data_IF_418779064782
#
_entry.id   IF_418779064782
#
_cell.length_a   1.000
_cell.length_b   1.000
_cell.length_c   1.000
_cell.angle_alpha   90.00
_cell.angle_beta   90.00
_cell.angle_gamma   90.00
#
_symmetry.space_group_name_H-M   'P 1'
#
loop_
_entity.id
_entity.type
_entity.pdbx_description
1 polymer ?
#
# COMPACT_ATOMS: atom_id res chain seq x y z
N UNK A 1 -10.80 -6.91 13.74
CA UNK A 1 -10.84 -6.58 12.95
C UNK A 1 -10.46 -6.85 11.98
N UNK A 2 -11.17 -6.67 10.69
CA UNK A 2 -11.09 -6.85 9.59
C UNK A 2 -9.92 -5.92 8.79
N UNK A 3 -8.58 -6.07 8.44
CA UNK A 3 -8.05 -5.43 7.85
C UNK A 3 -7.47 -5.42 6.39
N UNK A 4 -7.12 -4.62 5.62
CA UNK A 4 -6.50 -4.71 4.36
C UNK A 4 -5.15 -4.40 4.86
N UNK A 5 -4.17 -4.90 4.55
CA UNK A 5 -2.53 -4.58 4.70
C UNK A 5 -1.80 -4.37 3.36
N UNK A 6 -1.16 -2.96 3.17
CA UNK A 6 -0.58 -2.32 2.33
C UNK A 6 0.52 -2.80 2.35
N UNK A 7 1.28 -3.81 1.19
CA UNK A 7 3.10 -4.07 1.56
C UNK A 7 3.56 -3.47 0.02
N UNK A 8 4.93 -3.47 0.57
CA UNK A 8 6.23 -3.29 -0.68
C UNK A 8 7.05 -4.24 -0.81
N UNK A 9 6.79 -5.02 -0.28
CA UNK A 9 8.04 -6.01 0.23
C UNK A 9 9.36 -5.88 0.60
N UNK A 10 9.00 -4.37 1.61
CA UNK A 10 10.16 -4.33 2.60
C UNK A 10 9.57 -4.70 3.70
N UNK A 11 10.62 -4.95 4.83
CA UNK A 11 10.99 -5.42 6.05
C UNK A 11 9.69 -4.66 6.96
N UNK A 12 9.31 -2.96 6.88
CA UNK A 12 8.61 -2.41 7.74
C UNK A 12 7.57 -3.03 7.58
N UNK A 13 6.32 -3.39 6.44
CA UNK A 13 5.41 -3.79 6.14
C UNK A 13 4.94 -5.28 6.44
N UNK A 14 6.01 -6.07 6.65
CA UNK A 14 5.70 -7.31 7.19
C UNK A 14 5.88 -7.52 8.25
N UNK A 15 6.72 -6.42 8.96
CA UNK A 15 6.43 -6.09 10.54
C UNK A 15 5.29 -5.65 10.69
N UNK A 16 4.79 -4.58 10.22
CA UNK A 16 3.47 -4.14 10.74
C UNK A 16 2.20 -4.77 10.71
N UNK A 17 2.35 -6.48 9.52
CA UNK A 17 1.59 -7.88 9.09
C UNK A 17 1.61 -8.18 10.72
N UNK A 18 2.98 -8.94 10.82
CA UNK A 18 2.96 -9.11 12.09
C UNK A 18 2.66 -8.17 13.59
N UNK A 19 2.22 -7.65 13.62
CA UNK A 19 2.07 -6.43 14.64
C UNK A 19 0.30 -6.27 14.42
N UNK A 20 -0.25 -6.47 13.52
CA UNK A 20 -1.60 -6.14 13.26
C UNK A 20 -2.25 -8.14 13.75
N UNK A 21 -1.87 -8.95 13.25
CA UNK A 21 -1.67 -10.83 13.43
C UNK A 21 -1.66 -10.48 15.37
N UNK A 22 -0.90 -10.01 15.76
CA UNK A 22 -0.47 -10.37 17.31
C UNK A 22 -1.44 -9.51 18.43
N UNK A 23 -1.76 -8.66 17.63
CA UNK A 23 -3.08 -7.40 18.33
C UNK A 23 -4.59 -8.23 17.90
N UNK A 24 -4.54 -9.58 17.24
CA UNK A 24 -5.80 -9.85 16.99
C UNK A 24 -6.71 -9.59 15.79
N UNK A 25 -6.01 -8.67 15.07
CA UNK A 25 -6.70 -8.45 13.78
C UNK A 25 -6.55 -9.74 12.60
N UNK A 26 -7.35 -9.09 11.64
CA UNK A 26 -7.50 -10.74 10.90
C UNK A 26 -7.07 -9.94 9.47
N UNK A 27 -6.15 -9.99 8.63
CA UNK A 27 -5.47 -9.26 7.18
C UNK A 27 -6.49 -10.24 6.41
N UNK A 28 -7.46 -9.85 5.78
CA UNK A 28 -8.63 -10.33 4.40
C UNK A 28 -7.45 -10.04 3.43
N UNK A 29 -6.87 -9.17 2.89
CA UNK A 29 -6.31 -8.83 1.91
C UNK A 29 -5.19 -8.22 1.66
N UNK A 30 -3.89 -8.26 0.79
CA UNK A 30 -3.27 -7.43 0.60
C UNK A 30 -3.31 -6.16 -0.88
N UNK A 31 -2.92 -5.29 -0.64
CA UNK A 31 -2.37 -4.22 -1.37
C UNK A 31 -1.26 -3.87 -1.90
N UNK A 32 -0.34 -3.20 -2.58
CA UNK A 32 0.30 -2.93 -3.99
C UNK A 32 0.28 -2.07 -4.42
N UNK A 33 0.67 -0.78 -4.31
CA UNK A 33 1.36 0.13 -5.75
C UNK A 33 2.42 -0.37 -6.44
N UNK A 34 2.53 -0.43 -7.75
CA UNK A 34 4.12 -0.55 -8.55
C UNK A 34 4.19 0.40 -9.52
N UNK A 35 5.23 0.40 -10.45
CA UNK A 35 5.37 1.08 -11.12
C UNK A 35 4.74 0.48 -12.67
N UNK A 36 4.27 1.29 -13.23
CA UNK A 36 3.47 0.84 -14.55
C UNK A 36 4.45 -0.04 -15.50
N UNK A 37 5.52 0.84 -15.66
CA UNK A 37 6.61 0.12 -16.15
C UNK A 37 6.92 -1.00 -15.71
N UNK A 38 7.08 -2.52 -15.16
CA UNK A 38 7.58 -3.58 -14.49
C UNK A 38 8.62 -3.57 -14.55
N UNK A 39 9.51 -3.47 -15.69
CA UNK A 39 10.97 -2.99 -16.20
C UNK A 39 11.98 -1.93 -15.20
N UNK A 40 11.09 -1.02 -15.13
CA UNK A 40 11.34 0.10 -13.96
C UNK A 40 11.23 -0.59 -12.48
N UNK A 41 12.19 -0.74 -11.70
CA UNK A 41 12.37 -1.28 -10.57
C UNK A 41 12.26 -0.01 -9.11
N UNK A 42 12.68 1.26 -10.05
CA UNK A 42 12.51 2.43 -8.70
C UNK A 42 12.15 3.48 -9.65
N UNK A 43 11.15 3.90 -8.58
CA UNK A 43 10.37 5.49 -9.29
C UNK A 43 11.11 6.23 -8.55
N UNK A 44 11.10 7.66 -8.67
CA UNK A 44 11.30 9.15 -7.89
C UNK A 44 9.76 9.32 -7.15
N UNK A 45 9.31 8.22 -6.31
CA UNK A 45 8.17 8.66 -5.13
C UNK A 45 8.47 8.84 -3.97
N UNK A 46 7.83 10.09 -3.48
CA UNK A 46 8.05 10.28 -1.91
C UNK A 46 7.53 8.91 -0.69
N UNK A 47 6.14 8.76 -1.72
CA UNK A 47 5.33 8.01 -0.83
C UNK A 47 5.40 6.35 -0.89
N UNK A 48 5.94 6.13 -2.16
CA UNK A 48 5.70 4.40 -2.27
C UNK A 48 7.00 3.71 -2.53
N UNK A 49 7.44 2.37 -1.70
CA UNK A 49 8.95 2.07 -1.74
C UNK A 49 8.50 1.35 -3.82
N UNK A 50 9.07 0.81 -4.58
CA UNK A 50 8.76 -0.11 -5.61
C UNK A 50 10.08 -0.45 -5.96
N UNK A 51 11.33 -0.71 -4.86
CA UNK A 51 12.22 -1.86 -5.15
C UNK A 51 11.90 -2.93 -4.54
N UNK A 52 11.75 -3.84 -4.90
CA UNK A 52 11.40 -5.30 -5.21
C UNK A 52 10.14 -5.73 -5.19
N UNK A 53 9.10 -5.03 -5.58
CA UNK A 53 7.87 -4.91 -5.87
C UNK A 53 7.08 -6.47 -7.24
N UNK A 54 8.57 -6.66 -7.87
CA UNK A 54 8.45 -8.42 -8.22
C UNK A 54 8.29 -9.29 -7.48
N UNK A 55 8.37 -9.26 -5.98
CA UNK A 55 8.13 -10.12 -5.34
C UNK A 55 7.28 -10.25 -4.23
N UNK A 56 6.68 -9.69 -4.27
CA UNK A 56 5.25 -8.81 -3.40
C UNK A 56 4.24 -9.91 -3.82
N UNK A 57 3.87 -10.67 -5.28
CA UNK A 57 2.71 -12.00 -4.94
C UNK A 57 3.28 -12.82 -4.81
N UNK A 58 4.70 -13.23 -4.08
CA UNK A 58 4.71 -14.22 -3.50
C UNK A 58 4.24 -14.50 -2.30
N UNK A 59 4.08 -12.80 -1.17
CA UNK A 59 3.59 -12.68 -0.12
C UNK A 59 2.07 -13.26 -0.20
N UNK A 60 1.23 -12.67 -1.45
CA UNK A 60 -0.24 -13.25 -1.08
C UNK A 60 -0.29 -14.85 -1.59
N UNK A 61 1.05 -15.52 -2.38
CA UNK A 61 0.75 -17.17 -2.70
C UNK A 61 1.29 -17.73 -1.27
N UNK A 62 2.09 -17.02 -0.18
CA UNK A 62 2.75 -17.95 0.67
C UNK A 62 1.52 -17.47 2.27
N UNK A 63 0.75 -16.39 2.11
CA UNK A 63 -0.56 -16.13 3.07
C UNK A 63 -1.79 -16.64 2.47
N UNK A 64 -1.99 -17.11 1.38
CA UNK A 64 -3.11 -17.91 0.86
C UNK A 64 -4.48 -16.90 1.18
N UNK A 65 -3.91 -15.05 0.49
CA UNK A 65 -4.85 -14.13 0.57
C UNK A 65 -4.67 -13.52 -0.64
N UNK A 66 -5.63 -12.61 -0.87
CA UNK A 66 -5.82 -11.90 -2.02
C UNK A 66 -5.23 -10.89 -2.12
N UNK A 67 -4.76 -10.47 -3.40
CA UNK A 67 -3.96 -9.64 -3.70
C UNK A 67 -4.44 -8.25 -4.91
N UNK A 68 -4.29 -6.85 -4.27
CA UNK A 68 -4.80 -5.73 -5.48
C UNK A 68 -3.63 -4.84 -5.32
N UNK A 69 -3.13 -5.12 -6.89
CA UNK A 69 -2.21 -4.19 -6.89
C UNK A 69 -2.90 -3.22 -8.41
N UNK A 70 -2.00 -1.71 -8.20
CA UNK A 70 -2.27 -0.83 -9.17
C UNK A 70 -1.46 -0.39 -9.69
N UNK A 71 -0.85 0.18 -10.61
CA UNK A 71 0.52 1.16 -10.86
C UNK A 71 0.41 2.22 -10.90
N UNK A 72 1.41 3.02 -10.13
CA UNK A 72 1.44 3.89 -10.05
C UNK A 72 1.24 5.22 -10.88
N UNK A 73 0.03 6.10 -11.37
CA UNK A 73 0.23 6.37 -12.55
C UNK A 73 0.62 8.01 -12.52
N UNK A 74 0.15 8.86 -11.11
CA UNK A 74 0.38 10.11 -10.53
C UNK A 74 1.84 10.10 -10.04
N UNK A 75 2.64 11.67 -9.63
CA UNK A 75 3.76 11.65 -9.81
C UNK A 75 3.63 12.37 -7.96
N UNK A 76 5.04 12.57 -7.95
CA UNK A 76 4.74 13.65 -6.27
C UNK A 76 4.64 14.97 -6.74
N UNK A 77 3.13 15.19 -6.48
CA UNK A 77 2.37 16.49 -6.85
C UNK A 77 2.90 17.29 -5.94
N UNK A 78 2.25 17.09 -5.00
CA UNK A 78 2.21 17.68 -3.64
C UNK A 78 2.91 17.42 -2.20
N UNK A 79 3.88 17.99 -2.19
CA UNK A 79 5.04 18.11 -1.60
C UNK A 79 5.48 18.17 -0.11
N UNK A 80 4.11 19.23 -0.06
CA UNK A 80 3.56 19.64 1.23
C UNK A 80 3.12 18.30 2.71
N UNK A 81 3.55 18.91 3.65
CA UNK A 81 3.23 18.29 4.75
C UNK A 81 1.90 17.67 5.46
N UNK A 82 1.02 18.70 4.75
CA UNK A 82 -0.76 18.84 4.23
C UNK A 82 -1.20 18.39 2.97
N UNK A 83 -2.07 16.98 3.42
CA UNK A 83 -2.98 16.67 2.24
C UNK A 83 -3.67 18.01 1.43
N UNK A 84 -3.30 18.03 0.12
CA UNK A 84 -4.21 18.34 -0.29
C UNK A 84 -4.41 17.61 -1.68
N UNK A 85 -5.93 17.74 -2.34
CA UNK A 85 -5.96 16.75 -3.45
C UNK A 85 -5.73 17.09 -4.78
N UNK A 86 -4.90 16.50 -5.55
CA UNK A 86 -4.24 16.80 -6.68
C UNK A 86 -4.60 15.39 -8.12
N UNK A 87 -5.12 15.50 -8.49
CA UNK A 87 -5.72 14.04 -9.77
C UNK A 87 -4.81 13.72 -9.80
N UNK A 88 -3.60 14.42 -10.48
CA UNK A 88 -2.61 13.62 -10.80
C UNK A 88 -1.60 13.14 -10.10
N UNK A 89 -1.67 13.30 -8.32
CA UNK A 89 -0.78 12.82 -7.67
C UNK A 89 -0.84 11.41 -7.33
N UNK A 90 0.89 11.05 -6.70
CA UNK A 90 0.42 9.21 -6.65
C UNK A 90 -0.09 8.66 -5.32
N UNK A 91 -0.58 9.67 -4.15
CA UNK A 91 -1.66 9.51 -3.73
C UNK A 91 -2.65 9.17 -3.95
N UNK A 92 -3.61 9.76 -5.20
CA UNK A 92 -4.93 9.09 -6.04
C UNK A 92 -4.72 7.78 -6.23
N UNK A 93 -3.57 7.31 -6.41
CA UNK A 93 -3.27 5.76 -7.06
C UNK A 93 -3.70 5.13 -6.06
N UNK A 94 -3.27 5.47 -4.34
CA UNK A 94 -3.86 4.43 -3.11
C UNK A 94 -5.17 4.72 -3.13
N UNK A 95 -5.76 6.06 -3.28
CA UNK A 95 -6.86 5.83 -2.85
C UNK A 95 -7.84 4.91 -4.17
N UNK A 96 -7.48 5.22 -5.00
CA UNK A 96 -8.14 4.07 -5.85
C UNK A 96 -8.26 2.71 -5.59
N UNK A 97 -6.85 2.32 -5.06
CA UNK A 97 -6.63 0.67 -4.76
C UNK A 97 -7.44 0.62 -3.91
N UNK A 98 -7.56 1.74 -2.29
CA UNK A 98 -8.22 1.25 -1.27
C UNK A 98 -9.97 1.55 -1.34
N UNK A 99 -10.00 2.26 -2.43
CA UNK A 99 -11.78 2.17 -2.59
C UNK A 99 -12.33 0.57 -3.76
N UNK A 100 -11.47 0.35 -4.20
CA UNK A 100 -11.07 -1.40 -5.02
C UNK A 100 -11.07 -2.65 -3.70
N UNK A 101 -10.26 -2.05 -2.83
CA UNK A 101 -10.25 -3.54 -2.17
C UNK A 101 -11.87 -2.92 -1.07
N UNK A 102 -12.13 -1.82 -0.44
CA UNK A 102 -13.34 -1.89 -0.08
C UNK A 102 -14.86 -1.95 -0.39
N UNK A 103 -14.27 -2.21 -2.11
CA UNK A 103 -15.28 -2.32 -3.03
C UNK A 103 -15.89 -3.63 -2.63
N UNK A 104 -14.55 -5.18 -3.05
CA UNK A 104 -14.40 -5.96 -2.79
C UNK A 104 -14.46 -6.84 -1.39
N UNK A 105 -14.36 -6.12 -0.64
CA UNK A 105 -14.43 -6.70 0.85
C UNK A 105 -14.91 -5.67 1.75
N UNK A 106 -16.18 -5.40 1.66
CA UNK A 106 -17.29 -4.61 2.17
C UNK A 106 -17.00 -4.30 3.66
N UNK A 107 -16.59 -5.40 4.23
CA UNK A 107 -16.13 -5.66 6.00
C UNK A 107 -14.84 -5.26 6.23
N UNK A 108 -14.47 -4.55 5.68
CA UNK A 108 -12.46 -4.25 6.20
C UNK A 108 -12.59 -3.01 6.88
N UNK A 109 -12.27 -2.79 7.85
CA UNK A 109 -12.54 -1.99 9.35
C UNK A 109 -11.52 -0.53 9.17
N UNK A 110 -10.12 -1.45 8.74
CA UNK A 110 -8.60 -0.47 8.68
C UNK A 110 -8.05 -0.88 8.09
N UNK A 111 -6.61 -0.15 7.58
CA UNK A 111 -5.66 -0.31 6.98
C UNK A 111 -4.18 -0.64 7.46
N UNK A 112 -3.91 -1.90 7.46
CA UNK A 112 -2.24 -1.78 7.86
C UNK A 112 -1.29 -0.92 7.07
N UNK A 113 -0.69 -0.33 7.38
CA UNK A 113 0.68 -0.19 6.48
C UNK A 113 2.20 0.17 7.46
N UNK A 114 2.94 0.07 7.04
CA UNK A 114 4.48 -0.06 7.32
C UNK A 114 5.04 1.14 7.51
N UNK A 115 3.98 2.64 7.91
CA UNK A 115 4.66 3.82 7.81
C UNK A 115 5.40 4.03 9.33
N UNK A 116 6.61 4.63 9.37
CA UNK A 116 7.02 4.57 10.90
C UNK A 116 7.00 5.86 11.08
N UNK A 117 7.89 6.77 10.89
CA UNK A 117 7.95 8.21 11.46
C UNK A 117 7.78 9.57 10.38
N UNK A 118 7.71 8.63 8.98
CA UNK A 118 7.09 9.74 7.85
C UNK A 118 6.06 10.88 8.28
N UNK A 119 5.82 11.57 8.81
CA UNK A 119 4.75 12.45 8.66
C UNK A 119 4.42 13.08 7.77
N UNK A 120 4.80 12.44 6.59
CA UNK A 120 4.60 12.97 5.08
C UNK A 120 4.04 12.06 4.85
N UNK A 121 4.34 10.80 4.68
CA UNK A 121 3.46 9.36 4.65
C UNK A 121 2.34 9.25 5.57
N UNK A 122 2.16 9.81 7.16
CA UNK A 122 1.35 9.69 7.89
C UNK A 122 -0.05 10.40 7.63
N UNK A 123 0.28 11.93 6.83
CA UNK A 123 -1.02 12.78 6.44
C UNK A 123 -1.21 12.32 5.30
N UNK A 124 -0.75 11.14 4.42
CA UNK A 124 -1.93 10.69 3.08
C UNK A 124 -2.44 9.54 3.19
#
# INVERSE_FOLDING_TARGET
MKVAALVSGGKDSVFAMIECVRNGHEIVCLGNLHPEDQQIHELDSYCFQTVGHNVVPALSECMDLPMYRRPIQGTAVCQSLDYDRHDDDEVEDLFLLLSEVKTKHPDVEAVCTGAILSSYQKHR
#
